data_IF_474825091670
#
_entry.id   IF_474825091670
#
_cell.length_a   1.000
_cell.length_b   1.000
_cell.length_c   1.000
_cell.angle_alpha   90.00
_cell.angle_beta   90.00
_cell.angle_gamma   90.00
#
_symmetry.space_group_name_H-M   'P 1'
#
loop_
_entity.id
_entity.type
_entity.pdbx_description
1 polymer ?
#
# COMPACT_ATOMS: atom_id res chain seq x y z
N UNK A 1 42.50 -12.60 -56.80
CA UNK A 1 41.36 -12.37 -57.72
C UNK A 1 39.87 -13.52 -57.23
N UNK A 2 38.71 -13.16 -56.44
CA UNK A 2 37.96 -14.25 -56.12
C UNK A 2 36.98 -14.16 -57.10
N UNK A 3 37.36 -14.83 -57.64
CA UNK A 3 36.41 -15.10 -59.35
C UNK A 3 36.10 -16.28 -59.20
N UNK A 4 35.01 -16.78 -57.64
CA UNK A 4 34.68 -17.36 -57.35
C UNK A 4 32.84 -17.50 -57.63
N UNK A 5 31.60 -18.09 -57.94
CA UNK A 5 30.60 -17.51 -58.10
C UNK A 5 29.83 -17.78 -57.16
N UNK A 6 30.36 -18.77 -56.06
CA UNK A 6 30.24 -19.13 -54.89
C UNK A 6 30.41 -18.27 -53.52
N UNK A 7 31.47 -17.37 -53.89
CA UNK A 7 31.67 -15.97 -53.03
C UNK A 7 31.14 -15.15 -53.19
N UNK A 8 30.08 -14.19 -54.13
CA UNK A 8 29.13 -13.76 -54.65
C UNK A 8 27.93 -14.31 -54.30
N UNK A 9 27.79 -15.53 -54.28
CA UNK A 9 26.53 -15.85 -53.63
C UNK A 9 26.57 -15.65 -51.96
N UNK A 10 27.11 -16.01 -51.51
CA UNK A 10 27.35 -16.02 -50.16
C UNK A 10 27.37 -14.56 -49.29
N UNK A 11 27.99 -13.45 -50.02
CA UNK A 11 28.16 -12.21 -49.75
C UNK A 11 26.98 -11.51 -50.17
N UNK A 12 25.74 -11.91 -51.37
CA UNK A 12 24.76 -11.52 -51.72
C UNK A 12 24.13 -11.99 -50.31
N UNK A 13 23.76 -13.13 -50.40
CA UNK A 13 23.24 -13.07 -49.01
C UNK A 13 23.33 -12.88 -47.44
N UNK A 14 24.69 -13.03 -47.30
CA UNK A 14 24.82 -12.31 -46.13
C UNK A 14 24.56 -10.86 -46.34
N UNK A 15 24.59 -9.66 -47.06
CA UNK A 15 24.29 -8.56 -47.73
C UNK A 15 22.45 -8.59 -47.01
N UNK A 16 21.88 -9.55 -47.57
CA UNK A 16 20.41 -9.49 -47.65
C UNK A 16 20.09 -9.91 -46.04
N UNK A 17 20.79 -10.39 -45.39
CA UNK A 17 20.41 -10.71 -44.39
C UNK A 17 20.90 -9.76 -43.29
N UNK A 18 21.75 -9.63 -43.29
CA UNK A 18 21.94 -7.80 -42.78
C UNK A 18 21.02 -6.79 -43.06
N UNK A 19 20.43 -6.61 -44.16
CA UNK A 19 19.08 -5.73 -44.74
C UNK A 19 18.13 -6.06 -43.63
N UNK A 20 18.16 -7.55 -43.63
CA UNK A 20 16.63 -7.59 -43.15
C UNK A 20 17.01 -7.35 -41.50
N UNK A 21 18.02 -7.58 -41.13
CA UNK A 21 18.24 -7.03 -39.73
C UNK A 21 17.45 -5.99 -39.08
N UNK A 22 17.36 -4.95 -40.22
CA UNK A 22 16.94 -4.03 -40.10
C UNK A 22 15.51 -3.44 -39.60
N UNK A 23 14.58 -3.74 -40.44
CA UNK A 23 13.03 -3.90 -39.76
C UNK A 23 13.09 -4.57 -38.36
N UNK A 24 13.50 -6.17 -38.52
CA UNK A 24 13.31 -6.51 -37.32
C UNK A 24 13.69 -5.84 -36.34
N UNK A 25 15.07 -5.44 -36.25
CA UNK A 25 15.53 -4.64 -35.01
C UNK A 25 14.08 -3.75 -34.95
N UNK A 26 13.43 -2.57 -35.88
CA UNK A 26 12.76 -1.33 -36.01
C UNK A 26 11.30 -1.89 -34.58
N UNK A 27 10.96 -3.71 -35.50
CA UNK A 27 9.77 -4.13 -34.98
C UNK A 27 9.99 -4.42 -33.31
N UNK A 28 11.60 -4.85 -33.10
CA UNK A 28 11.36 -5.30 -31.64
C UNK A 28 11.50 -3.78 -30.97
N UNK A 29 11.98 -2.93 -31.12
CA UNK A 29 11.90 -1.36 -30.86
C UNK A 29 10.33 -1.10 -30.39
N UNK A 30 9.71 -1.08 -31.41
CA UNK A 30 7.93 -0.55 -31.10
C UNK A 30 7.70 -1.57 -29.95
N UNK A 31 8.02 -3.17 -29.87
CA UNK A 31 7.30 -3.90 -29.12
C UNK A 31 7.74 -3.37 -27.45
N UNK A 32 9.19 -3.17 -27.50
CA UNK A 32 9.84 -2.97 -26.50
C UNK A 32 9.12 -1.69 -25.98
N UNK A 33 9.10 -0.18 -26.42
CA UNK A 33 8.30 0.84 -26.47
C UNK A 33 6.94 0.73 -25.82
N UNK A 34 5.78 -0.37 -26.65
CA UNK A 34 4.47 -0.51 -26.08
C UNK A 34 4.71 -1.64 -24.98
N UNK A 35 5.49 -1.78 -24.38
CA UNK A 35 5.57 -3.08 -23.03
C UNK A 35 5.76 -1.77 -22.00
N UNK A 36 6.75 -1.22 -22.40
CA UNK A 36 7.06 0.32 -21.56
C UNK A 36 6.12 0.93 -21.03
N UNK A 37 5.42 1.76 -22.31
CA UNK A 37 4.67 2.16 -22.09
C UNK A 37 3.27 1.67 -21.61
N UNK A 38 2.99 0.37 -21.61
CA UNK A 38 2.02 -0.11 -20.89
C UNK A 38 2.04 -0.08 -18.96
N UNK A 39 3.61 0.08 -18.61
CA UNK A 39 3.82 0.36 -17.33
C UNK A 39 3.81 1.37 -17.19
N UNK A 40 3.89 2.56 -18.02
CA UNK A 40 4.04 3.86 -17.59
C UNK A 40 2.42 4.32 -18.03
N UNK A 41 1.08 3.72 -18.02
CA UNK A 41 0.18 4.06 -17.98
C UNK A 41 -0.56 3.56 -16.83
N UNK A 42 0.15 2.31 -16.36
CA UNK A 42 -0.04 1.59 -15.20
C UNK A 42 -0.16 2.49 -13.78
N UNK A 43 1.29 3.13 -14.08
CA UNK A 43 1.65 4.33 -13.13
C UNK A 43 1.30 5.59 -13.18
N UNK A 44 0.79 5.71 -14.55
CA UNK A 44 -0.22 7.39 -14.39
C UNK A 44 -1.50 6.82 -13.84
N UNK A 45 -2.01 5.78 -13.99
CA UNK A 45 -3.64 5.79 -13.58
C UNK A 45 -3.36 5.62 -11.81
N UNK A 46 -2.04 5.04 -11.56
CA UNK A 46 -1.87 5.26 -9.87
C UNK A 46 -2.00 6.64 -9.72
N UNK A 47 -1.07 7.20 -9.98
CA UNK A 47 -0.87 8.64 -9.96
C UNK A 47 -2.07 9.37 -9.97
N UNK A 48 -2.93 9.20 -10.40
CA UNK A 48 -4.05 9.84 -11.01
C UNK A 48 -5.31 9.77 -9.89
N UNK A 49 -5.09 8.63 -8.72
CA UNK A 49 -5.93 8.03 -8.05
C UNK A 49 -5.32 7.43 -7.16
N UNK A 50 -5.09 6.27 -6.76
CA UNK A 50 -3.96 6.11 -5.51
C UNK A 50 -3.33 4.56 -5.68
N UNK A 51 -2.13 4.33 -5.16
CA UNK A 51 -1.77 3.19 -5.27
C UNK A 51 -2.25 2.10 -4.69
N UNK A 52 -1.39 0.83 -4.50
CA UNK A 52 -2.44 -0.37 -4.25
C UNK A 52 -2.59 -0.26 -2.85
N UNK A 53 -4.17 -0.62 -2.02
CA UNK A 53 -4.70 -0.35 -1.15
C UNK A 53 -4.44 -1.69 -0.08
N UNK A 54 -3.98 -0.87 0.84
CA UNK A 54 -4.09 -2.16 2.10
C UNK A 54 -4.81 -1.61 3.14
N UNK A 55 -5.62 -2.03 3.64
CA UNK A 55 -6.38 -1.75 4.88
C UNK A 55 -5.78 -2.15 6.03
N UNK A 56 -5.84 -1.85 7.35
CA UNK A 56 -5.60 -2.18 8.46
C UNK A 56 -6.18 -2.14 9.66
N UNK A 57 -6.77 -2.53 10.50
CA UNK A 57 -7.81 -1.76 11.83
C UNK A 57 -8.79 -2.53 11.98
N UNK A 58 -9.71 -1.86 12.26
CA UNK A 58 -9.39 -0.67 13.33
C UNK A 58 -8.81 -1.32 14.63
N UNK A 59 -7.94 -0.49 15.07
CA UNK A 59 -7.10 -0.82 16.53
C UNK A 59 -7.92 0.19 17.19
N UNK A 60 -7.60 0.33 17.93
CA UNK A 60 -7.55 1.37 19.87
C UNK A 60 -5.95 1.64 19.91
N UNK A 61 -5.83 2.65 19.96
CA UNK A 61 -3.71 2.51 20.63
C UNK A 61 -4.05 3.59 21.96
N UNK A 62 -3.52 2.98 22.60
CA UNK A 62 -4.04 3.96 24.00
C UNK A 62 -2.23 4.17 23.83
N UNK A 63 -1.95 5.41 24.53
CA UNK A 63 -0.38 5.89 24.92
C UNK A 63 -0.51 5.56 26.27
N UNK A 64 0.62 4.91 26.50
CA UNK A 64 1.09 4.67 27.79
C UNK A 64 2.03 4.89 28.51
N UNK A 65 2.17 5.24 29.57
CA UNK A 65 3.25 5.66 30.38
C UNK A 65 3.45 5.01 31.69
N UNK A 66 5.03 4.17 31.99
CA UNK A 66 4.98 3.42 32.83
C UNK A 66 6.28 4.41 33.50
N UNK A 67 6.34 4.24 34.68
CA UNK A 67 7.15 4.63 35.70
C UNK A 67 7.49 3.54 36.72
N UNK A 68 9.21 3.45 35.97
CA UNK A 68 10.29 2.18 36.36
C UNK A 68 11.45 2.59 36.98
N UNK A 69 11.71 1.36 38.07
CA UNK A 69 12.73 1.88 38.69
C UNK A 69 13.87 1.55 38.53
N UNK A 70 15.29 1.90 38.82
CA UNK A 70 16.30 1.61 38.07
C UNK A 70 17.24 1.93 39.34
N UNK A 71 17.99 0.46 40.00
CA UNK A 71 19.24 1.29 40.62
C UNK A 71 20.70 1.50 40.19
N UNK A 72 20.79 2.59 40.01
CA UNK A 72 22.33 2.94 39.45
C UNK A 72 23.12 3.26 40.49
N UNK A 73 24.55 2.84 40.50
CA UNK A 73 25.71 3.34 41.28
C UNK A 73 25.20 3.33 43.13
N UNK A 74 24.08 2.38 43.71
CA UNK A 74 23.52 2.37 45.04
C UNK A 74 22.33 3.69 45.03
N UNK A 75 21.91 4.29 44.06
CA UNK A 75 21.26 5.62 43.90
C UNK A 75 19.65 4.41 42.66
N UNK A 76 18.39 4.54 43.91
CA UNK A 76 17.31 4.16 43.06
C UNK A 76 16.57 5.13 42.23
N UNK A 77 16.82 5.30 41.29
CA UNK A 77 16.43 6.42 40.26
C UNK A 77 15.18 6.16 39.68
N UNK A 78 14.04 6.77 39.94
CA UNK A 78 12.81 6.88 38.64
C UNK A 78 12.71 7.11 37.48
N UNK A 79 12.24 6.56 36.19
CA UNK A 79 12.88 6.89 35.38
C UNK A 79 11.26 6.23 34.46
N UNK A 80 10.82 7.16 33.49
CA UNK A 80 9.85 7.09 33.15
C UNK A 80 10.01 6.53 31.33
N UNK A 81 9.04 5.74 30.92
CA UNK A 81 8.97 5.02 29.72
C UNK A 81 7.52 5.64 28.85
N UNK A 82 7.32 5.46 27.43
CA UNK A 82 6.20 5.89 26.87
C UNK A 82 6.08 5.39 26.07
N UNK A 83 5.06 4.50 25.29
CA UNK A 83 5.29 3.77 23.99
C UNK A 83 3.31 3.41 24.09
N UNK A 84 3.08 3.22 22.60
CA UNK A 84 1.63 2.69 22.36
C UNK A 84 1.23 1.00 22.58
N UNK A 85 0.30 1.03 23.15
CA UNK A 85 -0.25 -0.08 23.38
C UNK A 85 -1.38 -0.22 22.51
N UNK A 86 -0.98 -1.35 21.51
CA UNK A 86 -2.34 -1.67 20.33
C UNK A 86 -3.45 -2.62 20.88
N UNK A 87 -4.47 -2.36 21.00
CA UNK A 87 -5.22 -3.01 21.78
C UNK A 87 -6.37 -3.77 20.39
N UNK A 88 -6.31 -4.92 20.00
CA UNK A 88 -6.94 -5.99 18.98
C UNK A 88 -8.68 -6.30 19.01
N UNK A 89 -9.14 -5.90 18.33
CA UNK A 89 -10.81 -6.06 18.47
C UNK A 89 -10.67 -8.02 18.16
N UNK A 90 -11.79 -7.94 19.21
CA UNK A 90 -12.39 -10.06 19.13
C UNK A 90 -12.82 -10.41 17.85
N UNK A 91 -13.48 -9.63 17.63
CA UNK A 91 -14.24 -9.58 16.40
C UNK A 91 -14.02 -8.50 15.11
N UNK A 92 -14.52 -8.92 13.97
CA UNK A 92 -14.36 -7.77 12.64
C UNK A 92 -14.69 -8.58 12.33
N UNK A 93 -16.50 -7.71 11.07
CA UNK A 93 -17.17 -8.15 10.35
C UNK A 93 -16.55 -6.77 8.76
N UNK A 94 -15.86 -7.20 8.20
CA UNK A 94 -15.81 -6.29 7.00
C UNK A 94 -17.41 -6.10 5.65
N UNK A 95 -18.00 -5.55 5.70
CA UNK A 95 -18.96 -5.66 4.49
C UNK A 95 -18.58 -4.07 3.48
N UNK A 96 -18.08 -5.20 2.17
CA UNK A 96 -17.64 -4.20 1.04
C UNK A 96 -18.19 -4.48 -0.08
N UNK A 97 -18.72 -2.51 -0.97
CA UNK A 97 -19.24 -2.95 -2.18
C UNK A 97 -17.93 -2.25 -2.67
N UNK A 98 -18.33 -3.12 -3.57
CA UNK A 98 -17.16 -2.58 -4.93
C UNK A 98 -17.70 -2.77 -6.37
N UNK A 99 -16.79 -1.23 -6.87
CA UNK A 99 -17.49 -0.64 -8.28
C UNK A 99 -16.09 -1.05 -8.93
N UNK A 100 -15.98 -1.42 -10.10
CA UNK A 100 -15.11 -1.41 -11.28
C UNK A 100 -15.28 -0.27 -12.24
N UNK A 101 -14.56 0.55 -12.29
CA UNK A 101 -14.63 1.68 -13.69
C UNK A 101 -13.32 1.64 -14.35
N UNK A 102 -13.44 1.73 -15.50
CA UNK A 102 -12.80 1.94 -16.42
C UNK A 102 -12.35 2.79 -17.11
N UNK A 103 -10.94 3.34 -16.95
CA UNK A 103 -10.15 4.33 -17.07
C UNK A 103 -9.20 3.84 -18.36
N UNK A 104 -9.40 4.96 -19.18
CA UNK A 104 -8.78 4.57 -20.90
C UNK A 104 -7.52 6.13 -20.81
N UNK A 105 -6.65 5.70 -21.29
CA UNK A 105 -5.29 5.95 -21.31
C UNK A 105 -4.67 5.78 -22.85
N UNK A 106 -4.93 7.33 -23.90
CA UNK A 106 -4.65 6.71 -24.93
C UNK A 106 -5.35 5.11 -25.48
N UNK A 107 -4.76 4.35 -26.20
CA UNK A 107 -4.87 3.01 -26.87
C UNK A 107 -5.17 2.39 -25.76
N UNK A 108 -5.22 2.29 -24.76
CA UNK A 108 -5.15 1.51 -23.21
C UNK A 108 -5.92 1.85 -22.57
N UNK A 109 -6.58 0.48 -21.48
CA UNK A 109 -7.50 0.78 -20.75
C UNK A 109 -7.02 0.12 -19.44
N UNK A 110 -7.11 1.16 -18.13
CA UNK A 110 -6.93 -0.10 -16.72
C UNK A 110 -8.48 0.02 -16.17
N UNK A 111 -8.03 -0.46 -15.29
CA UNK A 111 -9.61 -0.71 -14.09
C UNK A 111 -8.92 -0.06 -12.87
N UNK A 112 -10.03 0.85 -12.02
CA UNK A 112 -9.87 1.71 -11.17
C UNK A 112 -11.01 0.94 -10.32
N UNK A 113 -10.54 0.34 -9.16
CA UNK A 113 -11.45 0.01 -8.31
C UNK A 113 -11.90 1.49 -7.17
N UNK A 114 -13.27 1.11 -7.00
CA UNK A 114 -13.73 1.69 -5.84
C UNK A 114 -14.30 1.10 -5.03
N UNK A 115 -14.16 1.22 -3.32
CA UNK A 115 -14.83 0.00 -2.61
C UNK A 115 -15.21 1.25 -1.27
N UNK A 116 -16.53 0.70 -1.04
CA UNK A 116 -17.45 0.81 0.04
C UNK A 116 -17.29 0.60 0.98
N UNK A 117 -16.40 0.52 2.30
CA UNK A 117 -16.29 -0.64 3.18
C UNK A 117 -17.05 -0.10 4.08
N UNK A 118 -17.53 -0.84 5.62
CA UNK A 118 -18.14 -0.61 6.39
C UNK A 118 -17.53 -1.84 7.61
N UNK A 119 -16.95 -1.00 8.50
CA UNK A 119 -16.27 -2.13 9.47
C UNK A 119 -16.98 -2.25 10.46
N UNK A 120 -16.83 -2.78 11.06
CA UNK A 120 -17.61 -3.08 12.34
C UNK A 120 -16.89 -4.07 13.33
N UNK A 121 -16.54 -3.53 14.60
CA UNK A 121 -15.59 -4.18 15.34
C UNK A 121 -16.03 -4.31 16.70
N UNK A 122 -15.74 -5.87 17.55
CA UNK A 122 -16.08 -5.82 19.24
C UNK A 122 -14.58 -5.63 19.60
N UNK A 123 -14.59 -4.65 20.71
CA UNK A 123 -13.22 -4.88 21.84
C UNK A 123 -13.90 -5.20 23.06
N UNK A 124 -13.26 -6.25 24.15
CA UNK A 124 -13.40 -7.18 25.05
C UNK A 124 -12.78 -5.93 26.28
N UNK A 125 -13.48 -5.40 26.79
CA UNK A 125 -12.74 -4.27 27.91
C UNK A 125 -12.19 -4.85 29.05
N UNK A 126 -12.57 -6.35 28.86
CA UNK A 126 -11.69 -7.52 30.34
C UNK A 126 -10.26 -7.38 30.23
N UNK A 127 -9.98 -6.91 28.73
CA UNK A 127 -8.31 -7.79 28.30
C UNK A 127 -7.72 -6.44 28.61
N UNK A 128 -8.29 -5.23 28.98
CA UNK A 128 -7.65 -3.75 29.69
C UNK A 128 -6.69 -4.28 31.23
N UNK A 129 -7.40 -5.27 31.67
CA UNK A 129 -6.90 -5.20 33.06
C UNK A 129 -5.86 -5.70 32.97
N UNK A 130 -5.37 -6.46 32.40
CA UNK A 130 -3.96 -7.09 31.96
C UNK A 130 -2.59 -5.65 32.69
N UNK A 131 -3.20 -4.03 31.83
CA UNK A 131 -2.37 -3.02 32.08
C UNK A 131 -2.99 -2.64 33.26
N UNK A 132 -3.68 -2.59 34.18
CA UNK A 132 -4.57 -2.15 35.25
C UNK A 132 -2.87 -2.30 36.55
N UNK A 133 -2.06 -1.38 36.41
CA UNK A 133 -0.87 -0.87 37.60
C UNK A 133 -0.48 0.06 37.86
N UNK A 134 -0.78 0.02 39.03
CA UNK A 134 -0.02 1.62 39.72
C UNK A 134 1.19 2.20 39.45
N UNK A 135 1.93 1.84 38.71
CA UNK A 135 2.84 2.94 38.14
C UNK A 135 2.51 2.79 36.37
N UNK A 136 1.25 2.88 36.05
CA UNK A 136 0.94 2.70 34.76
C UNK A 136 0.33 4.29 34.72
N UNK A 137 0.16 4.90 34.13
CA UNK A 137 -0.69 6.20 33.57
C UNK A 137 -1.21 5.93 31.82
N UNK A 138 -2.24 6.09 31.88
CA UNK A 138 -3.08 5.96 30.31
C UNK A 138 -2.88 7.63 29.88
N UNK A 139 -2.93 7.78 28.43
CA UNK A 139 -3.28 8.99 28.00
C UNK A 139 -4.54 8.65 27.47
N UNK A 140 -4.83 9.43 26.47
CA UNK A 140 -6.24 9.67 25.41
C UNK A 140 -6.25 8.68 24.44
N UNK A 141 -7.32 7.60 24.58
CA UNK A 141 -7.06 6.60 23.39
C UNK A 141 -7.43 7.19 22.52
N UNK A 142 -7.34 6.56 21.35
CA UNK A 142 -7.93 7.00 20.04
C UNK A 142 -7.83 5.62 18.85
N UNK A 143 -8.92 5.76 18.00
CA UNK A 143 -9.04 4.60 16.94
C UNK A 143 -7.99 4.87 16.03
N UNK A 144 -7.48 3.69 15.16
CA UNK A 144 -6.51 3.87 14.45
C UNK A 144 -6.77 2.78 13.08
N UNK A 145 -6.54 3.68 12.02
CA UNK A 145 -7.12 2.97 10.89
C UNK A 145 -5.79 3.20 9.90
N UNK A 146 -4.80 1.93 8.93
CA UNK A 146 -3.94 2.73 8.30
C UNK A 146 -4.51 2.26 6.85
N UNK A 147 -4.24 3.30 6.03
CA UNK A 147 -4.09 2.53 4.35
C UNK A 147 -3.44 2.07 3.67
N UNK A 148 -2.94 2.03 2.66
CA UNK A 148 -1.39 1.71 1.76
C UNK A 148 -1.21 3.28 1.21
N UNK A 149 -2.30 4.11 0.48
CA UNK A 149 -1.87 5.29 0.18
C UNK A 149 -3.55 5.95 0.37
N UNK A 150 -2.91 6.96 0.96
CA UNK A 150 -4.59 8.41 1.56
C UNK A 150 -4.87 8.68 1.01
N UNK A 151 -4.51 9.27 -0.89
CA UNK A 151 -4.72 9.52 -1.74
C UNK A 151 -6.35 8.62 -2.20
N UNK A 152 -6.17 7.18 -1.41
CA UNK A 152 -7.31 6.51 -2.05
C UNK A 152 -8.62 6.89 -0.93
N UNK A 153 -8.19 7.36 0.20
CA UNK A 153 -9.21 7.82 1.18
C UNK A 153 -10.40 9.18 0.57
N UNK A 154 -11.33 8.49 -0.37
CA UNK A 154 -12.45 9.39 -0.72
C UNK A 154 -13.33 9.87 0.22
N UNK A 155 -14.01 9.09 0.98
CA UNK A 155 -15.23 10.02 2.02
C UNK A 155 -15.03 9.45 3.20
N UNK A 156 -14.64 9.65 4.72
CA UNK A 156 -14.94 8.74 5.54
C UNK A 156 -16.06 9.17 6.31
N UNK A 157 -16.84 8.55 6.50
CA UNK A 157 -18.00 8.56 7.41
C UNK A 157 -17.80 8.96 9.22
N UNK A 158 -18.23 9.60 10.11
CA UNK A 158 -18.17 9.58 11.27
C UNK A 158 -18.48 8.13 11.73
N UNK A 159 -17.11 7.52 12.33
CA UNK A 159 -17.03 6.40 12.98
C UNK A 159 -18.21 6.75 13.96
N UNK A 160 -19.22 5.80 14.64
CA UNK A 160 -19.84 5.59 15.74
C UNK A 160 -18.94 4.46 16.78
N UNK A 161 -18.99 4.92 18.02
CA UNK A 161 -18.97 3.89 19.28
C UNK A 161 -19.70 3.76 20.36
N UNK A 162 -20.31 2.74 20.50
CA UNK A 162 -21.23 2.86 21.11
C UNK A 162 -22.74 3.28 20.85
N UNK A 163 -22.69 3.98 19.87
CA UNK A 163 -23.87 4.95 19.12
C UNK A 163 -23.79 6.26 19.23
N UNK A 164 -22.18 6.17 19.69
CA UNK A 164 -22.01 7.85 19.95
C UNK A 164 -20.84 8.39 18.52
N UNK A 165 -21.24 9.25 18.38
CA UNK A 165 -20.42 9.29 16.96
C UNK A 165 -18.84 10.46 17.22
N UNK A 166 -18.20 9.96 16.87
CA UNK A 166 -16.57 10.85 17.15
C UNK A 166 -16.02 11.39 16.16
N UNK A 167 -15.17 12.68 15.91
CA UNK A 167 -14.65 13.23 15.43
C UNK A 167 -13.20 12.19 14.28
N UNK A 168 -13.37 12.63 13.32
CA UNK A 168 -12.12 11.86 12.94
C UNK A 168 -10.85 13.19 12.11
N UNK A 169 -10.23 12.33 12.44
CA UNK A 169 -8.30 13.24 12.04
C UNK A 169 -8.12 12.41 11.03
N UNK A 170 -7.63 13.28 9.73
CA UNK A 170 -7.22 12.52 8.61
C UNK A 170 -5.76 12.46 8.44
#
# INVERSE_FOLDING_TARGET
MLKSPLFWKMTTLFGAVLLLLIPIMLIRQVIVERADYRSDVEDAIRQSTSGPQKLVGPLIAIPVTELYTVQEEDKTVERKRSFIHFWLPESLMVDGNQNVEERKIGIYTGQVWHSDLTLKADFDVSRLSELDAPNITFGKPFIVISVGDARGIGVVKAPEVNGTALTIEP
#
